data_IF_566355540756
#
_entry.id   IF_566355540756
#
_cell.length_a   1.000
_cell.length_b   1.000
_cell.length_c   1.000
_cell.angle_alpha   90.00
_cell.angle_beta   90.00
_cell.angle_gamma   90.00
#
_symmetry.space_group_name_H-M   'P 1'
#
loop_
_entity.id
_entity.type
_entity.pdbx_description
1 polymer ?
#
# COMPACT_ATOMS: atom_id res chain seq x y z
N UNK A 1 -13.83 -10.03 -7.95
CA UNK A 1 -13.20 -10.66 -8.87
C UNK A 1 -11.53 -11.08 -8.87
N UNK A 2 -11.18 -11.80 -9.87
CA UNK A 2 -9.94 -13.06 -9.68
C UNK A 2 -8.95 -11.71 -9.65
N UNK A 3 -8.40 -10.47 -10.58
CA UNK A 3 -8.10 -9.30 -10.78
C UNK A 3 -7.59 -8.42 -9.37
N UNK A 4 -8.49 -9.11 -8.55
CA UNK A 4 -8.79 -7.50 -7.49
C UNK A 4 -8.13 -7.74 -6.30
N UNK A 5 -7.14 -6.97 -5.84
CA UNK A 5 -6.57 -6.53 -4.86
C UNK A 5 -6.20 -7.84 -4.06
N UNK A 6 -6.92 -8.46 -3.29
CA UNK A 6 -6.85 -9.07 -2.14
C UNK A 6 -6.43 -10.17 -2.93
N UNK A 7 -6.48 -10.85 -4.24
CA UNK A 7 -6.49 -12.12 -4.74
C UNK A 7 -5.00 -11.82 -5.49
N UNK A 8 -4.46 -10.26 -5.78
CA UNK A 8 -3.11 -10.58 -6.01
C UNK A 8 -2.32 -10.64 -4.76
N UNK A 9 -2.63 -9.80 -4.16
CA UNK A 9 -1.73 -9.85 -2.87
C UNK A 9 -1.53 -11.34 -2.00
N UNK A 10 -2.70 -12.05 -2.19
CA UNK A 10 -2.42 -13.58 -1.67
C UNK A 10 -1.78 -14.35 -2.61
N UNK A 11 -1.87 -14.14 -4.08
CA UNK A 11 -0.85 -14.58 -4.84
C UNK A 11 0.73 -14.68 -5.34
N UNK A 12 0.56 -13.74 -4.19
CA UNK A 12 2.09 -12.99 -4.78
C UNK A 12 3.05 -13.08 -3.08
N UNK A 13 1.96 -13.18 -1.84
CA UNK A 13 2.26 -13.81 -0.98
C UNK A 13 2.57 -14.92 -0.80
N UNK A 14 1.80 -16.04 -1.62
CA UNK A 14 2.61 -17.46 -1.87
C UNK A 14 3.50 -17.70 -1.85
N UNK A 15 4.24 -16.52 -3.16
CA UNK A 15 5.25 -16.80 -3.74
C UNK A 15 6.55 -16.79 -2.12
N UNK A 16 5.85 -16.01 -1.15
CA UNK A 16 6.68 -15.68 -0.16
C UNK A 16 7.11 -17.24 0.71
N UNK A 17 8.52 -17.59 0.87
CA UNK A 17 8.52 -19.22 1.39
C UNK A 17 7.96 -19.36 2.84
N UNK A 18 8.28 -18.07 3.91
CA UNK A 18 8.22 -17.68 5.09
C UNK A 18 6.68 -18.77 5.99
N UNK A 19 6.81 -19.34 6.85
CA UNK A 19 5.18 -20.08 8.05
C UNK A 19 4.57 -18.57 7.69
N UNK A 20 3.39 -19.03 7.26
CA UNK A 20 2.10 -18.67 7.52
C UNK A 20 1.41 -18.30 8.62
N UNK A 21 1.43 -16.70 9.72
CA UNK A 21 1.00 -16.70 10.74
C UNK A 21 -0.67 -16.17 10.39
N UNK A 22 -1.73 -16.96 10.89
CA UNK A 22 -2.41 -16.50 10.60
C UNK A 22 -3.50 -15.79 11.70
N UNK A 23 -3.77 -14.44 11.68
CA UNK A 23 -4.22 -13.54 12.67
C UNK A 23 -5.92 -13.07 12.58
N UNK A 24 -6.88 -13.07 12.74
CA UNK A 24 -8.33 -12.55 12.68
C UNK A 24 -8.66 -13.38 11.35
N UNK A 25 -8.95 -12.89 10.53
CA UNK A 25 -8.98 -12.86 8.99
C UNK A 25 -8.24 -12.87 7.82
N UNK A 26 -6.66 -12.30 8.20
CA UNK A 26 -5.54 -11.84 7.49
C UNK A 26 -4.59 -12.88 8.08
N UNK A 27 -3.62 -13.11 6.90
CA UNK A 27 -2.33 -14.12 6.67
C UNK A 27 -1.08 -13.00 7.10
N UNK A 28 -0.06 -12.93 7.66
CA UNK A 28 0.75 -12.37 7.56
C UNK A 28 2.35 -13.42 7.10
N UNK A 29 3.49 -12.93 6.98
CA UNK A 29 4.24 -13.79 7.35
C UNK A 29 5.38 -12.96 7.17
N UNK A 30 6.40 -13.17 7.66
CA UNK A 30 8.02 -12.32 8.11
C UNK A 30 8.23 -12.46 6.23
N UNK A 31 8.77 -11.24 5.85
CA UNK A 31 9.41 -10.75 4.37
C UNK A 31 8.24 -10.15 3.80
N UNK A 32 7.22 -10.09 4.26
CA UNK A 32 5.70 -9.25 3.50
C UNK A 32 5.76 -7.84 3.60
N UNK A 33 5.35 -7.34 2.47
CA UNK A 33 5.69 -5.94 2.34
C UNK A 33 4.02 -5.15 2.79
N UNK A 34 4.61 -4.26 3.35
CA UNK A 34 3.52 -3.34 4.36
C UNK A 34 3.03 -2.30 4.18
N UNK A 35 1.61 -1.64 4.19
CA UNK A 35 1.36 0.12 3.95
C UNK A 35 0.66 0.55 5.66
N UNK A 36 1.17 1.03 5.92
CA UNK A 36 -0.04 1.46 7.12
C UNK A 36 -0.88 1.91 6.71
N UNK A 37 -1.94 2.16 7.62
CA UNK A 37 -3.62 2.75 7.27
C UNK A 37 -3.38 3.90 7.66
N UNK A 38 -4.68 4.48 7.21
CA UNK A 38 -4.95 5.71 7.70
C UNK A 38 -5.57 6.04 9.24
N UNK A 39 -6.11 5.05 9.59
CA UNK A 39 -6.36 5.26 11.24
C UNK A 39 -5.69 3.82 12.08
N UNK A 40 -4.46 4.27 11.65
CA UNK A 40 -2.95 3.44 12.85
C UNK A 40 -2.97 4.52 13.76
N UNK A 41 -2.82 3.66 15.31
CA UNK A 41 -2.47 4.04 16.24
C UNK A 41 -0.81 4.98 16.51
N UNK A 42 -0.09 4.72 15.12
CA UNK A 42 0.75 5.89 15.62
C UNK A 42 0.86 6.86 14.67
N UNK A 43 -0.55 7.36 14.09
CA UNK A 43 -0.64 8.64 13.77
C UNK A 43 -0.03 9.78 14.82
N UNK A 44 0.27 10.98 14.68
CA UNK A 44 0.77 11.19 12.85
C UNK A 44 2.60 11.02 12.47
N UNK A 45 2.65 10.06 13.85
CA UNK A 45 4.75 9.91 13.46
C UNK A 45 4.58 8.77 12.65
N UNK A 46 3.54 7.53 12.25
CA UNK A 46 3.96 6.93 10.77
C UNK A 46 2.50 7.47 10.35
N UNK A 47 2.76 8.36 8.85
CA UNK A 47 2.12 8.28 8.39
C UNK A 47 1.52 7.53 7.40
N UNK A 48 -0.10 7.75 6.79
CA UNK A 48 -1.00 6.97 6.18
C UNK A 48 0.39 6.36 5.05
N UNK A 49 0.23 5.40 4.15
CA UNK A 49 0.52 4.68 3.46
C UNK A 49 2.73 4.74 3.67
N UNK A 50 2.83 4.66 5.04
CA UNK A 50 4.15 4.62 5.42
C UNK A 50 4.25 3.06 4.83
N UNK A 51 5.66 2.57 4.17
CA UNK A 51 6.04 1.61 4.03
C UNK A 51 6.73 1.45 4.92
N UNK A 52 6.59 -0.54 4.68
CA UNK A 52 7.69 -1.16 5.98
C UNK A 52 7.37 -2.34 5.27
N UNK A 53 8.48 -3.09 5.80
CA UNK A 53 8.59 -5.02 5.59
C UNK A 53 8.24 -5.69 6.92
N UNK A 54 7.66 -6.79 7.37
CA UNK A 54 7.46 -7.68 8.11
C UNK A 54 8.69 -8.08 8.63
N UNK A 55 9.70 -8.00 9.52
CA UNK A 55 10.51 -8.64 9.91
C UNK A 55 10.77 -9.82 11.05
N UNK A 56 9.88 -9.60 12.09
CA UNK A 56 8.99 -11.10 12.79
C UNK A 56 7.83 -10.43 13.40
N UNK A 57 7.62 -12.05 13.49
CA UNK A 57 5.84 -12.04 14.29
C UNK A 57 5.99 -13.02 15.27
N UNK A 58 5.51 -12.73 16.54
CA UNK A 58 5.30 -14.18 17.34
C UNK A 58 4.16 -13.64 18.10
N UNK A 59 3.42 -14.84 17.78
CA UNK A 59 2.17 -14.94 18.13
C UNK A 59 1.90 -15.70 19.37
N UNK A 60 1.08 -15.21 20.73
CA UNK A 60 0.87 -15.39 21.71
C UNK A 60 -0.41 -16.13 21.44
N UNK A 61 -1.31 -16.48 22.92
CA UNK A 61 -2.37 -16.74 23.21
C UNK A 61 -3.65 -15.74 22.73
N UNK A 62 -3.43 -14.86 23.26
CA UNK A 62 -3.83 -13.24 23.39
C UNK A 62 -3.55 -12.02 22.11
N UNK A 63 -1.97 -11.98 22.44
CA UNK A 63 -1.54 -10.67 21.37
C UNK A 63 -1.00 -11.75 20.33
N UNK A 64 -0.51 -10.92 19.72
CA UNK A 64 0.54 -10.90 18.54
C UNK A 64 1.74 -9.74 18.50
N UNK A 65 2.86 -9.85 18.37
CA UNK A 65 3.42 -8.81 18.05
C UNK A 65 4.14 -8.98 16.90
N UNK A 66 4.14 -8.06 16.46
CA UNK A 66 4.73 -7.34 14.95
C UNK A 66 6.58 -6.70 15.44
N UNK A 67 7.17 -6.86 14.49
CA UNK A 67 8.49 -6.24 14.67
C UNK A 67 8.62 -6.12 12.78
N UNK A 68 8.44 -4.66 12.35
CA UNK A 68 8.53 -4.18 11.50
C UNK A 68 9.77 -2.98 10.70
N UNK A 69 10.54 -3.43 9.76
CA UNK A 69 11.33 -2.46 9.74
C UNK A 69 11.02 -1.31 8.36
N UNK A 70 10.76 0.03 9.05
CA UNK A 70 10.19 0.85 8.29
C UNK A 70 11.40 1.50 7.54
N UNK A 71 10.53 1.97 5.80
CA UNK A 71 11.76 2.98 5.19
C UNK A 71 11.87 4.21 5.68
N UNK A 72 11.54 4.36 6.64
CA UNK A 72 11.84 5.67 7.22
C UNK A 72 12.67 5.71 8.61
N UNK A 73 13.63 6.79 8.73
CA UNK A 73 14.53 6.97 10.22
C UNK A 73 12.63 7.50 11.20
N UNK A 74 12.85 6.89 12.47
CA UNK A 74 11.99 7.79 13.61
C UNK A 74 13.09 8.44 14.44
N UNK A 75 12.93 9.29 15.04
CA UNK A 75 13.80 9.86 16.01
C UNK A 75 12.55 9.44 17.39
N UNK A 76 13.68 8.94 18.29
CA UNK A 76 13.40 8.61 19.38
C UNK A 76 12.74 9.30 20.40
N UNK A 77 13.21 10.72 20.42
CA UNK A 77 12.28 11.62 21.36
C UNK A 77 11.22 11.88 20.78
N UNK A 78 10.67 11.43 19.56
CA UNK A 78 9.23 11.56 18.45
C UNK A 78 8.32 10.53 19.30
N UNK A 79 9.24 8.74 19.17
CA UNK A 79 8.80 8.00 19.70
C UNK A 79 8.34 7.45 20.60
N UNK A 80 8.88 8.07 21.76
CA UNK A 80 8.64 8.41 23.42
C UNK A 80 7.33 8.12 24.00
N UNK A 81 5.97 8.62 23.15
CA UNK A 81 4.60 9.23 23.35
C UNK A 81 4.05 8.26 22.55
N UNK A 82 4.54 6.91 21.92
CA UNK A 82 3.80 5.76 21.71
C UNK A 82 4.19 4.56 21.88
N UNK A 83 3.78 3.32 22.01
CA UNK A 83 2.84 1.97 22.66
C UNK A 83 4.04 1.35 21.65
N UNK A 84 5.49 1.28 21.18
CA UNK A 84 6.17 0.61 20.36
C UNK A 84 7.75 0.60 21.19
N UNK A 85 8.43 -0.59 21.05
CA UNK A 85 9.86 -0.60 21.46
C UNK A 85 10.42 -0.10 19.33
N UNK A 86 11.37 1.16 20.17
CA UNK A 86 12.40 1.51 18.67
C UNK A 86 13.92 1.45 18.60
N UNK A 87 14.20 0.42 17.43
CA UNK A 87 15.59 -0.32 17.62
C UNK A 87 16.00 0.51 16.41
N UNK A 88 17.21 0.75 16.01
CA UNK A 88 17.94 1.79 15.13
C UNK A 88 18.43 0.56 13.66
N UNK A 89 18.28 0.50 12.74
CA UNK A 89 18.63 -0.31 11.61
C UNK A 89 19.63 -0.01 11.04
N UNK A 90 21.73 -0.57 10.70
CA UNK A 90 21.84 -0.26 10.59
C UNK A 90 22.16 0.90 8.90
N UNK A 91 20.98 1.31 8.44
CA UNK A 91 20.94 1.73 6.92
C UNK A 91 20.28 2.93 6.84
N UNK A 92 19.90 3.48 8.47
CA UNK A 92 19.62 4.81 8.69
C UNK A 92 17.58 4.84 8.50
N UNK A 93 16.96 3.21 8.76
CA UNK A 93 16.08 2.66 8.95
C UNK A 93 15.37 2.63 10.09
N UNK A 94 14.01 2.77 10.52
CA UNK A 94 14.00 2.45 11.81
C UNK A 94 12.83 1.48 11.90
N UNK A 95 13.45 -0.16 13.29
CA UNK A 95 12.42 -1.24 13.44
C UNK A 95 12.21 -1.03 14.79
N UNK A 96 10.24 -1.04 14.18
CA UNK A 96 9.58 -1.18 15.52
C UNK A 96 9.17 -2.40 16.06
N UNK A 97 8.57 -2.69 17.12
CA UNK A 97 8.17 -4.02 17.76
C UNK A 97 6.94 -3.42 18.72
N UNK A 98 6.03 -3.96 18.12
CA UNK A 98 4.55 -3.21 19.18
C UNK A 98 3.81 -4.45 18.96
N UNK A 99 2.70 -4.68 19.64
CA UNK A 99 1.48 -5.76 19.95
C UNK A 99 0.44 -5.37 19.57
N UNK A 100 -0.45 -6.43 19.45
CA UNK A 100 -1.86 -6.58 18.56
C UNK A 100 -2.69 -7.43 19.66
N UNK A 101 -3.97 -6.89 20.68
CA UNK A 101 -4.54 -7.48 21.36
C UNK A 101 -5.37 -8.64 20.05
N UNK A 102 -6.01 -9.50 20.85
CA UNK A 102 -7.01 -10.75 20.15
C UNK A 102 -8.62 -10.56 20.07
N UNK A 103 -8.64 -9.52 21.33
CA UNK A 103 -10.20 -9.18 21.73
C UNK A 103 -10.10 -7.97 22.10
N UNK A 104 -11.26 -7.21 21.71
CA UNK A 104 -11.43 -5.80 21.99
C UNK A 104 -11.49 -6.09 23.34
N UNK A 105 -10.90 -4.76 24.18
CA UNK A 105 -11.11 -4.27 25.49
C UNK A 105 -12.70 -3.93 25.51
N UNK A 106 -13.57 -4.17 26.44
CA UNK A 106 -15.25 -4.02 26.60
C UNK A 106 -15.11 -2.41 26.64
N UNK A 107 -14.27 -1.33 26.58
CA UNK A 107 -13.78 0.06 26.95
C UNK A 107 -13.61 0.47 25.53
N UNK A 108 -14.21 1.96 25.57
CA UNK A 108 -14.67 2.32 23.81
C UNK A 108 -13.34 2.67 23.12
N UNK A 109 -12.16 2.29 23.58
CA UNK A 109 -11.22 2.78 22.38
C UNK A 109 -10.52 1.12 21.66
N UNK A 110 -11.29 1.30 20.66
CA UNK A 110 -10.76 -0.33 19.93
C UNK A 110 -9.69 -0.18 19.26
N UNK A 111 -9.00 0.85 19.37
CA UNK A 111 -7.54 0.75 18.61
C UNK A 111 -6.83 0.02 18.60
N UNK A 112 -6.76 -0.98 19.90
CA UNK A 112 -5.39 -1.60 20.04
C UNK A 112 -6.20 -3.00 19.64
N UNK A 113 -7.01 -3.61 18.80
CA UNK A 113 -7.06 -4.95 17.95
C UNK A 113 -7.56 -4.86 16.60
N UNK A 114 -7.15 -3.42 15.98
CA UNK A 114 -7.15 -3.54 14.36
C UNK A 114 -5.50 -3.33 14.32
N UNK A 115 -4.88 -4.40 13.35
CA UNK A 115 -3.64 -4.87 12.68
C UNK A 115 -3.26 -3.11 12.11
N UNK A 116 -2.32 -1.93 12.31
CA UNK A 116 -2.55 -0.91 12.19
C UNK A 116 -1.62 -0.65 10.49
N UNK A 117 -1.58 -1.83 9.48
CA UNK A 117 -1.01 -2.08 7.90
C UNK A 117 -1.59 -2.65 7.69
N UNK A 118 -1.73 -2.87 6.22
CA UNK A 118 -2.16 -3.94 5.47
C UNK A 118 -1.07 -4.57 4.77
N UNK A 119 -0.71 -5.97 4.00
CA UNK A 119 0.09 -6.50 3.59
C UNK A 119 -0.06 -6.07 1.98
N UNK A 120 1.01 -5.50 1.15
CA UNK A 120 1.15 -4.58 0.28
C UNK A 120 2.22 -4.99 -0.87
N UNK A 121 1.77 -6.25 -1.45
CA UNK A 121 2.28 -6.88 -2.37
C UNK A 121 2.03 -5.86 -3.97
N UNK A 122 0.45 -5.81 -3.81
CA UNK A 122 -0.26 -5.05 -5.05
C UNK A 122 -0.86 -3.38 -3.90
N UNK A 123 -1.42 -2.72 -4.76
CA UNK A 123 -1.82 -1.59 -4.01
C UNK A 123 -2.73 -0.96 -5.17
N UNK A 124 -3.85 -0.36 -4.72
CA UNK A 124 -4.60 0.51 -5.38
C UNK A 124 -4.11 1.82 -6.45
N UNK A 125 -3.90 2.47 -7.19
CA UNK A 125 -3.73 3.37 -7.56
C UNK A 125 -3.45 4.83 -7.18
N UNK A 126 -4.84 5.18 -6.32
CA UNK A 126 -5.01 5.88 -5.24
C UNK A 126 -4.20 5.81 -3.84
N UNK A 127 -3.88 4.44 -3.26
CA UNK A 127 -3.21 4.20 -2.37
C UNK A 127 -1.89 4.59 -2.82
N UNK A 128 -1.48 4.16 -3.71
CA UNK A 128 0.12 4.47 -4.53
C UNK A 128 0.20 6.03 -4.86
N UNK A 129 -0.58 6.65 -4.76
CA UNK A 129 -0.68 8.57 -4.76
C UNK A 129 0.93 8.91 -3.37
N UNK A 130 1.33 9.96 -4.19
CA UNK A 130 2.77 10.14 -3.41
C UNK A 130 3.89 9.03 -2.84
N UNK A 131 3.96 7.50 -3.40
CA UNK A 131 4.97 6.40 -3.44
C UNK A 131 5.68 6.57 -4.63
N UNK A 132 6.83 6.16 -4.84
CA UNK A 132 7.64 5.83 -5.54
C UNK A 132 8.12 3.90 -5.73
N UNK A 133 8.48 3.93 -6.70
CA UNK A 133 8.72 2.04 -6.80
C UNK A 133 10.15 2.60 -7.87
N UNK A 134 11.00 1.63 -7.72
CA UNK A 134 12.24 1.42 -8.62
C UNK A 134 11.16 0.56 -10.31
N UNK A 135 10.48 -0.74 -9.70
CA UNK A 135 9.84 -0.95 -10.77
C UNK A 135 7.99 -1.25 -10.58
N UNK A 136 7.29 -0.74 -10.98
CA UNK A 136 6.18 -1.27 -11.35
C UNK A 136 5.35 -1.81 -12.10
N UNK A 137 4.25 -2.57 -12.06
CA UNK A 137 3.55 -3.35 -12.68
C UNK A 137 2.48 -3.10 -12.67
N UNK A 138 1.58 -2.28 -13.66
CA UNK A 138 0.21 -1.91 -13.66
C UNK A 138 -0.55 -2.92 -14.22
N UNK A 139 -1.60 -3.47 -13.81
CA UNK A 139 -2.61 -4.29 -14.19
C UNK A 139 -3.98 -3.91 -14.24
N UNK A 140 -4.41 -3.88 -15.47
CA UNK A 140 -5.91 -3.04 -15.90
C UNK A 140 -6.94 -4.16 -16.71
N UNK A 141 -7.76 -4.47 -16.01
CA UNK A 141 -8.64 -5.48 -16.52
C UNK A 141 -9.57 -4.67 -17.51
N UNK A 142 -10.65 -5.33 -18.44
CA UNK A 142 -11.79 -4.44 -18.64
C UNK A 142 -12.68 -4.15 -18.35
N UNK A 143 -13.40 -4.90 -17.33
CA UNK A 143 -14.41 -4.08 -16.30
C UNK A 143 -13.83 -3.00 -15.67
N UNK A 144 -12.57 -2.34 -15.45
CA UNK A 144 -12.02 -0.97 -15.15
C UNK A 144 -11.89 0.25 -16.34
N UNK A 145 -11.30 -0.14 -17.57
CA UNK A 145 -10.86 0.04 -18.97
C UNK A 145 -11.46 1.58 -19.20
N UNK A 146 -12.78 1.47 -18.87
CA UNK A 146 -13.78 2.76 -19.47
C UNK A 146 -13.51 3.93 -17.47
N UNK A 147 -13.39 3.46 -16.63
CA UNK A 147 -13.74 4.26 -15.92
C UNK A 147 -11.83 4.81 -15.49
N UNK A 148 -10.32 4.66 -16.34
CA UNK A 148 -9.24 5.08 -16.33
C UNK A 148 -9.33 5.74 -16.59
N UNK A 149 -9.14 7.29 -16.80
CA UNK A 149 -8.84 8.87 -16.79
C UNK A 149 -7.83 8.86 -16.67
N UNK A 150 -7.39 10.07 -18.10
CA UNK A 150 -5.94 10.51 -18.00
C UNK A 150 -4.88 10.41 -16.48
N UNK A 151 -5.79 11.61 -15.98
CA UNK A 151 -5.01 11.74 -14.41
C UNK A 151 -4.56 10.23 -14.08
N UNK A 152 -6.15 9.13 -13.67
CA UNK A 152 -5.63 8.08 -12.84
C UNK A 152 -4.30 7.49 -13.76
N UNK A 153 -4.29 7.29 -14.83
CA UNK A 153 -3.16 6.86 -15.63
C UNK A 153 -1.93 7.38 -14.94
N UNK A 154 -1.82 8.49 -15.66
CA UNK A 154 -0.65 9.74 -15.48
C UNK A 154 -0.17 9.04 -13.96
N UNK A 155 -1.11 9.44 -13.25
CA UNK A 155 -0.81 8.77 -11.40
C UNK A 155 0.22 7.66 -11.61
N UNK A 156 -0.36 6.44 -12.28
CA UNK A 156 0.52 5.15 -12.34
C UNK A 156 1.50 4.98 -12.94
N UNK A 157 1.52 5.38 -14.34
CA UNK A 157 2.81 5.49 -14.37
C UNK A 157 4.12 6.05 -13.77
N UNK A 158 3.67 7.44 -13.37
CA UNK A 158 4.32 8.50 -12.40
C UNK A 158 5.23 8.04 -11.27
N UNK A 159 4.61 6.78 -10.85
CA UNK A 159 5.03 5.82 -9.20
C UNK A 159 6.38 5.19 -9.62
N UNK A 160 6.84 5.19 -11.40
CA UNK A 160 7.54 4.26 -11.57
C UNK A 160 8.76 5.46 -11.81
N UNK A 161 9.96 4.42 -11.22
CA UNK A 161 11.71 5.42 -11.46
C UNK A 161 12.43 4.88 -12.60
N UNK A 162 12.38 3.35 -12.53
CA UNK A 162 12.81 2.73 -13.49
C UNK A 162 12.54 2.09 -15.05
N UNK A 163 11.40 0.96 -14.16
CA UNK A 163 10.93 -0.19 -15.07
C UNK A 163 8.90 -0.06 -14.52
N UNK A 164 8.98 -0.05 -16.23
CA UNK A 164 7.31 -0.31 -15.98
C UNK A 164 7.16 -1.06 -16.75
N UNK A 165 5.96 -1.80 -16.40
CA UNK A 165 5.44 -2.87 -17.34
C UNK A 165 3.70 -2.86 -17.65
N UNK A 166 2.83 -2.97 -17.94
CA UNK A 166 1.54 -2.60 -18.10
C UNK A 166 1.10 -4.19 -18.60
N UNK A 167 -0.05 -4.61 -17.86
CA UNK A 167 -0.97 -5.60 -18.61
C UNK A 167 -2.55 -5.19 -18.64
N UNK A 168 -2.58 -5.51 -19.65
CA UNK A 168 -3.87 -5.24 -20.46
C UNK A 168 -4.10 -6.05 -21.25
N UNK A 169 -5.48 -6.47 -21.88
CA UNK A 169 -5.49 -6.67 -23.33
C UNK A 169 -5.80 -5.94 -24.55
N UNK A 170 -5.24 -5.97 -25.81
CA UNK A 170 -5.29 -5.44 -26.96
C UNK A 170 -6.84 -4.63 -26.81
N UNK A 171 -7.91 -4.32 -26.58
CA UNK A 171 -9.29 -4.20 -26.61
C UNK A 171 -9.14 -2.93 -25.35
N UNK A 172 -8.52 -3.09 -24.19
CA UNK A 172 -8.65 -2.21 -23.22
C UNK A 172 -7.60 -0.81 -23.66
N UNK A 173 -6.31 -1.77 -23.79
CA UNK A 173 -5.21 -0.78 -24.22
C UNK A 173 -5.77 0.19 -25.27
N UNK A 174 -6.69 0.03 -26.32
CA UNK A 174 -7.16 0.79 -27.32
C UNK A 174 -8.08 1.75 -26.53
N UNK A 175 -9.07 1.61 -25.92
CA UNK A 175 -9.96 1.93 -25.26
C UNK A 175 -9.68 3.10 -24.67
N UNK A 176 -8.70 2.83 -23.91
CA UNK A 176 -8.16 3.96 -22.91
C UNK A 176 -7.08 5.26 -23.54
N UNK A 177 -6.20 4.71 -24.89
CA UNK A 177 -5.69 5.38 -25.89
C UNK A 177 -6.47 6.54 -26.32
N UNK A 178 -7.64 5.76 -26.94
CA UNK A 178 -8.68 6.25 -27.78
C UNK A 178 -9.35 7.43 -26.88
N UNK A 179 -9.58 7.04 -25.28
CA UNK A 179 -10.37 7.83 -24.64
C UNK A 179 -9.42 9.36 -24.10
N UNK A 180 -7.69 9.32 -24.26
CA UNK A 180 -6.96 10.38 -24.16
C UNK A 180 -6.91 11.70 -25.44
N UNK A 181 -7.07 10.65 -26.28
CA UNK A 181 -6.92 11.61 -27.40
C UNK A 181 -8.54 12.34 -28.01
N UNK A 182 -9.38 11.77 -27.57
CA UNK A 182 -10.36 12.30 -27.20
C UNK A 182 -11.08 13.95 -26.35
N UNK A 183 -10.11 13.50 -24.93
CA UNK A 183 -10.45 14.86 -23.96
C UNK A 183 -9.09 15.84 -24.68
N UNK A 184 -7.89 15.53 -24.90
CA UNK A 184 -7.25 16.92 -25.42
C UNK A 184 -7.61 17.67 -26.71
N UNK A 185 -8.32 17.00 -27.65
CA UNK A 185 -9.08 17.39 -28.80
C UNK A 185 -10.40 18.33 -28.22
N UNK A 186 -11.10 18.39 -27.30
CA UNK A 186 -11.82 19.30 -26.78
C UNK A 186 -11.15 20.16 -25.78
N UNK A 187 -10.11 19.85 -24.92
CA UNK A 187 -9.66 20.74 -23.92
C UNK A 187 -9.18 21.79 -24.97
N UNK A 188 -8.37 21.14 -26.20
CA UNK A 188 -7.35 22.48 -26.68
C UNK A 188 -8.49 23.31 -27.64
N UNK A 189 -9.09 22.74 -28.02
CA UNK A 189 -10.31 23.87 -28.65
C UNK A 189 -10.87 24.96 -27.77
N UNK A 190 -11.26 24.11 -26.44
CA UNK A 190 -11.80 25.35 -25.67
C UNK A 190 -10.83 26.23 -25.49
N UNK A 191 -9.63 25.73 -25.24
CA UNK A 191 -8.43 27.12 -25.09
C UNK A 191 -8.09 28.04 -25.99
N UNK A 192 -8.51 27.61 -27.07
CA UNK A 192 -8.41 28.37 -28.35
C UNK A 192 -9.28 29.15 -28.54
N UNK A 193 -10.37 28.73 -28.50
CA UNK A 193 -11.59 29.31 -28.26
C UNK A 193 -11.61 30.98 -27.19
N UNK A 194 -10.94 30.69 -26.28
CA UNK A 194 -10.76 31.69 -25.17
C UNK A 194 -9.84 32.53 -25.30
N UNK A 195 -9.01 32.77 -26.62
CA UNK A 195 -7.81 33.54 -27.43
C UNK A 195 -8.44 34.13 -28.89
N UNK A 196 -9.26 33.96 -28.93
CA UNK A 196 -10.33 34.22 -30.02
C UNK A 196 -11.12 35.25 -29.98
#
# INVERSE_FOLDING_TARGET
GLYGINNINRILQNNNPNDAIIWGINTYKVGDPILFNESNIFSPLIHNNTKGKIVGIQPKEFEIFFTIELEQSINEIEASGYDFLLEESKQGKSIITFSINKYASTDEDNDGNVVPFQVAYAVSIHKSQGLEYNSVKIVITNEVGEQITHNIFYTAITRTREKLKIYWSPETEKTILDSFDGKKSLTDAHILKNFL
#
